data_IF_731714320620
#
_entry.id   IF_731714320620
#
_cell.length_a   1.000
_cell.length_b   1.000
_cell.length_c   1.000
_cell.angle_alpha   90.00
_cell.angle_beta   90.00
_cell.angle_gamma   90.00
#
_symmetry.space_group_name_H-M   'P 1'
#
loop_
_entity.id
_entity.type
_entity.pdbx_description
1 polymer ?
#
# COMPACT_ATOMS: atom_id res chain seq x y z
N UNK A 1 14.20 -5.17 -15.15
CA UNK A 1 14.60 -5.17 -14.05
C UNK A 1 14.28 -3.94 -13.39
N UNK A 2 13.50 -4.39 -11.92
CA UNK A 2 13.55 -2.56 -11.65
C UNK A 2 14.95 -2.39 -10.80
N UNK A 3 15.15 -0.67 -10.93
CA UNK A 3 16.39 -0.43 -10.68
C UNK A 3 16.28 -0.60 -8.24
N UNK A 4 17.49 -0.84 -8.32
CA UNK A 4 17.37 -0.49 -6.92
C UNK A 4 16.78 0.48 -6.06
N UNK A 5 16.86 1.85 -6.81
CA UNK A 5 15.97 3.18 -6.14
C UNK A 5 14.22 2.62 -5.96
N UNK A 6 13.91 1.67 -7.24
CA UNK A 6 12.69 1.83 -6.89
C UNK A 6 12.22 0.77 -5.88
N UNK A 7 13.28 -0.36 -5.48
CA UNK A 7 13.25 -1.00 -4.48
C UNK A 7 12.95 -0.41 -3.50
N UNK A 8 13.84 0.94 -2.82
CA UNK A 8 13.71 1.41 -1.82
C UNK A 8 12.69 2.34 -1.50
N UNK A 9 12.42 3.14 -2.61
CA UNK A 9 11.15 3.95 -2.32
C UNK A 9 9.81 2.99 -2.14
N UNK A 10 9.68 1.78 -2.63
CA UNK A 10 8.54 0.97 -2.35
C UNK A 10 8.51 0.18 -1.15
N UNK A 11 9.70 0.43 -0.60
CA UNK A 11 9.78 -0.47 1.03
C UNK A 11 9.61 0.76 1.89
N UNK A 12 10.11 1.57 1.58
CA UNK A 12 9.35 3.05 2.09
C UNK A 12 7.60 2.99 2.19
N UNK A 13 7.19 2.90 1.27
CA UNK A 13 6.00 3.15 0.54
C UNK A 13 5.18 2.21 1.81
N UNK A 14 5.32 0.67 1.52
CA UNK A 14 5.28 0.09 2.17
C UNK A 14 5.09 0.19 3.70
N UNK A 15 6.46 0.32 4.32
CA UNK A 15 6.20 0.44 5.64
C UNK A 15 5.42 1.81 6.23
N UNK A 16 5.43 2.43 5.74
CA UNK A 16 3.76 3.53 5.89
C UNK A 16 2.85 3.58 5.79
N UNK A 17 2.48 2.58 4.97
CA UNK A 17 1.18 1.65 4.57
C UNK A 17 1.06 1.18 5.76
N UNK A 18 1.76 0.23 6.09
CA UNK A 18 1.62 -1.00 7.27
C UNK A 18 1.46 0.18 8.89
N UNK A 19 2.43 1.30 8.71
CA UNK A 19 2.13 2.03 9.56
C UNK A 19 0.58 2.26 9.82
N UNK A 20 0.49 2.96 9.05
CA UNK A 20 -1.04 3.83 8.84
C UNK A 20 -2.08 2.69 8.93
N UNK A 21 -2.12 1.48 8.94
CA UNK A 21 -3.03 0.05 9.13
C UNK A 21 -2.38 -0.74 10.03
N UNK A 22 -1.55 -0.54 11.19
CA UNK A 22 -0.73 -1.34 12.12
C UNK A 22 -1.86 -2.03 12.98
N UNK A 23 -2.96 -2.34 12.70
CA UNK A 23 -3.79 -3.30 13.10
C UNK A 23 -4.27 -4.27 12.18
N UNK A 24 -3.82 -4.14 10.86
CA UNK A 24 -4.51 -5.32 9.70
C UNK A 24 -2.95 -5.55 9.03
N UNK A 25 -2.69 -6.91 9.28
CA UNK A 25 -1.71 -8.05 8.69
C UNK A 25 -1.74 -7.69 6.85
N UNK A 26 -0.82 -7.05 6.42
CA UNK A 26 -0.47 -7.15 5.01
C UNK A 26 0.23 -8.26 4.30
N UNK A 27 0.00 -8.69 3.51
CA UNK A 27 0.75 -9.84 2.68
C UNK A 27 1.77 -8.76 1.95
N UNK A 28 2.91 -8.84 2.46
CA UNK A 28 4.24 -8.31 1.33
C UNK A 28 4.28 -8.74 -0.29
N UNK A 29 3.77 -10.18 -0.43
CA UNK A 29 3.64 -10.32 -1.73
C UNK A 29 2.45 -9.51 -2.43
N UNK A 30 1.53 -9.83 -2.11
CA UNK A 30 0.04 -8.69 -2.71
C UNK A 30 0.18 -7.42 -2.71
N UNK A 31 1.18 -6.79 -1.87
CA UNK A 31 1.34 -5.14 -1.58
C UNK A 31 2.71 -5.15 -2.64
N UNK A 32 3.13 -6.08 -2.91
CA UNK A 32 4.24 -5.97 -4.40
C UNK A 32 3.77 -6.04 -5.26
N UNK A 33 2.74 -6.98 -5.64
CA UNK A 33 1.90 -7.00 -6.99
C UNK A 33 1.11 -5.87 -7.25
N UNK A 34 0.67 -4.86 -5.73
CA UNK A 34 -0.15 -3.85 -5.96
C UNK A 34 0.63 -2.59 -6.61
N UNK A 35 2.09 -2.54 -6.03
CA UNK A 35 2.56 -1.66 -6.82
C UNK A 35 2.96 -1.30 -7.70
N UNK A 36 2.73 0.63 -8.21
CA UNK A 36 2.72 0.91 -9.12
C UNK A 36 1.10 1.30 -9.27
N UNK A 37 -0.08 0.30 -8.87
CA UNK A 37 -1.15 0.68 -9.16
C UNK A 37 -2.58 1.03 -7.88
N UNK A 38 -2.26 2.51 -7.66
CA UNK A 38 -3.02 2.98 -6.68
C UNK A 38 -4.36 2.16 -6.48
N UNK A 39 -5.19 1.37 -7.66
CA UNK A 39 -6.36 1.21 -7.92
C UNK A 39 -6.26 -0.47 -6.96
N UNK A 40 -5.61 -0.89 -7.23
CA UNK A 40 -5.11 -2.47 -6.56
C UNK A 40 -4.55 -1.80 -5.28
N UNK A 41 -3.96 -1.38 -5.22
CA UNK A 41 -3.57 -0.99 -3.70
C UNK A 41 -4.82 -0.45 -2.55
N UNK A 42 -5.74 0.64 -3.26
CA UNK A 42 -6.75 1.07 -2.58
C UNK A 42 -7.50 -0.91 -2.35
N UNK A 43 -7.93 -1.65 -3.23
CA UNK A 43 -8.50 -2.62 -3.43
C UNK A 43 -8.36 -3.41 -2.33
N UNK A 44 -6.99 -3.30 -1.94
CA UNK A 44 -6.27 -4.72 -1.46
C UNK A 44 -6.48 -3.97 0.28
N UNK A 45 -6.48 -2.36 0.49
CA UNK A 45 -6.54 -2.58 2.04
C UNK A 45 -8.11 -2.04 2.22
N UNK A 46 -8.95 -2.22 1.11
CA UNK A 46 -10.66 -2.01 1.44
C UNK A 46 -10.76 -3.58 1.60
N UNK A 47 -10.22 -4.82 1.30
CA UNK A 47 -10.59 -5.95 1.22
C UNK A 47 -10.20 -6.30 2.68
N UNK A 48 -9.41 -5.92 3.45
CA UNK A 48 -8.60 -6.11 4.54
C UNK A 48 -9.22 -5.13 5.65
N UNK A 49 -9.71 -3.66 5.50
CA UNK A 49 -9.89 -3.04 6.67
C UNK A 49 -11.60 -2.55 6.54
N UNK A 50 -11.81 -3.01 5.49
CA UNK A 50 -13.32 -2.53 5.49
C UNK A 50 -13.51 -1.05 4.85
N UNK A 51 -12.90 -0.38 5.20
CA UNK A 51 -12.67 1.32 5.08
C UNK A 51 -13.23 1.79 3.86
N UNK A 52 -13.94 2.53 3.80
CA UNK A 52 -14.01 3.70 2.32
C UNK A 52 -13.28 3.66 1.75
N UNK A 53 -13.52 3.15 0.78
CA UNK A 53 -12.16 3.35 -0.49
C UNK A 53 -11.56 4.88 -0.57
N UNK A 54 -12.05 6.10 -0.77
CA UNK A 54 -12.31 7.66 -1.19
C UNK A 54 -11.59 7.77 0.16
N UNK A 55 -11.45 7.13 1.43
CA UNK A 55 -10.46 7.35 2.83
C UNK A 55 -9.10 6.75 2.49
N UNK A 56 -9.21 5.26 2.23
CA UNK A 56 -8.18 4.57 1.88
C UNK A 56 -7.25 5.73 0.77
N UNK A 57 -8.06 5.80 -0.59
CA UNK A 57 -7.14 6.41 -1.40
C UNK A 57 -6.72 8.08 -1.06
N UNK A 58 -7.29 8.36 0.21
CA UNK A 58 -6.45 9.99 0.77
C UNK A 58 -5.22 9.39 1.25
N UNK A 59 -5.58 8.64 2.37
CA UNK A 59 -4.20 7.64 3.22
C UNK A 59 -3.28 7.61 2.31
N UNK A 60 -3.28 6.73 1.34
CA UNK A 60 -2.37 6.13 0.45
C UNK A 60 -1.97 6.85 -0.58
N UNK A 61 -2.82 8.03 -1.17
CA UNK A 61 -2.05 9.03 -1.71
C UNK A 61 -0.93 9.91 -0.99
N UNK A 62 -1.16 10.03 0.36
CA UNK A 62 -0.88 10.75 1.18
C UNK A 62 0.96 10.48 1.66
N UNK A 63 1.08 9.19 1.99
CA UNK A 63 2.14 8.30 2.32
C UNK A 63 2.85 7.81 1.16
N UNK A 64 2.62 8.24 0.14
CA UNK A 64 3.34 7.59 -1.39
C UNK A 64 4.54 8.82 -1.73
#
# INVERSE_FOLDING_TARGET
MATPKMNRDWRQVRDRIKHAWSEVEFDDKKMKKARGSLRKMVNLIHARTEEPRADIRRKVVAVM
#
